data_IF_484254591087
#
_entry.id   IF_484254591087
#
_cell.length_a   1.000
_cell.length_b   1.000
_cell.length_c   1.000
_cell.angle_alpha   90.00
_cell.angle_beta   90.00
_cell.angle_gamma   90.00
#
_symmetry.space_group_name_H-M   'P 1'
#
loop_
_entity.id
_entity.type
_entity.pdbx_description
1 polymer ?
#
# COMPACT_ATOMS: atom_id res chain seq x y z
N UNK A 1 23.08 9.32 4.16
CA UNK A 1 21.92 9.22 5.21
C UNK A 1 20.63 8.86 4.52
N UNK A 2 19.74 7.98 5.18
CA UNK A 2 18.87 7.58 4.44
C UNK A 2 17.12 8.19 4.23
N UNK A 3 16.15 8.43 3.57
CA UNK A 3 15.46 9.25 3.61
C UNK A 3 14.24 8.39 3.06
N UNK A 4 13.10 8.60 3.23
CA UNK A 4 11.50 7.63 3.26
C UNK A 4 10.61 8.32 2.27
N UNK A 5 10.04 8.58 1.27
CA UNK A 5 9.86 8.81 -0.15
C UNK A 5 8.13 8.89 0.32
N UNK A 6 7.17 9.61 0.85
CA UNK A 6 6.05 9.08 0.57
C UNK A 6 5.21 9.81 -0.95
N UNK A 7 4.52 9.04 -1.90
CA UNK A 7 4.00 9.25 -2.70
C UNK A 7 2.72 8.60 -2.85
N UNK A 8 2.06 9.24 -4.32
CA UNK A 8 0.74 8.74 -5.10
C UNK A 8 0.92 8.31 -5.83
N UNK A 9 0.08 7.25 -6.62
CA UNK A 9 -0.32 6.23 -8.01
C UNK A 9 -1.20 6.86 -8.55
N UNK A 10 -2.39 7.24 -9.22
CA UNK A 10 -3.63 7.11 -9.38
C UNK A 10 -3.47 6.97 -11.01
N UNK A 11 -4.48 7.31 -11.49
CA UNK A 11 -5.23 7.61 -13.05
C UNK A 11 -4.72 6.05 -14.06
N UNK A 12 -3.77 6.43 -14.83
CA UNK A 12 -3.90 5.21 -15.87
C UNK A 12 -2.46 4.85 -15.68
N UNK A 13 -1.99 5.73 -14.47
CA UNK A 13 -0.64 5.11 -13.93
C UNK A 13 -0.39 3.46 -12.98
N UNK A 14 -1.85 3.56 -12.84
CA UNK A 14 -2.31 2.47 -11.79
C UNK A 14 -2.00 0.87 -12.57
N UNK A 15 -2.10 1.42 -13.82
CA UNK A 15 -1.54 -0.09 -14.69
C UNK A 15 0.10 -0.20 -14.89
N UNK A 16 0.94 0.28 -14.62
CA UNK A 16 2.02 0.07 -14.36
C UNK A 16 2.75 -0.69 -12.53
N UNK A 17 3.47 -1.91 -13.40
CA UNK A 17 4.19 -2.72 -12.42
C UNK A 17 5.29 -2.51 -11.88
N UNK A 18 5.22 -3.12 -10.70
CA UNK A 18 6.29 -2.68 -9.54
C UNK A 18 7.60 -2.39 -10.14
N UNK A 19 7.89 -3.20 -10.87
CA UNK A 19 9.79 -3.16 -11.60
C UNK A 19 9.33 -1.62 -12.28
N UNK A 20 8.28 -1.83 -13.55
CA UNK A 20 8.70 -0.29 -13.77
C UNK A 20 8.80 0.87 -13.10
N UNK A 21 7.45 0.59 -11.86
CA UNK A 21 7.76 1.52 -10.90
C UNK A 21 8.89 2.41 -10.23
N UNK A 22 9.31 1.15 -10.13
CA UNK A 22 11.04 1.60 -9.27
C UNK A 22 12.04 1.86 -10.28
N UNK A 23 12.26 1.28 -11.56
CA UNK A 23 12.96 2.42 -12.75
C UNK A 23 12.14 3.37 -12.89
N UNK A 24 11.02 3.90 -13.17
CA UNK A 24 10.43 5.03 -13.51
C UNK A 24 11.39 5.86 -12.18
N UNK A 25 11.14 5.47 -10.45
CA UNK A 25 11.99 6.51 -10.13
C UNK A 25 13.88 6.67 -10.08
N UNK A 26 14.10 5.80 -9.99
CA UNK A 26 15.82 5.38 -10.44
C UNK A 26 16.12 6.17 -12.06
N UNK A 27 14.90 6.77 -12.62
CA UNK A 27 15.49 7.48 -13.87
C UNK A 27 14.79 9.08 -13.39
N UNK A 28 13.95 9.43 -12.56
CA UNK A 28 13.55 10.35 -11.47
C UNK A 28 14.55 11.10 -10.79
N UNK A 29 15.34 10.47 -10.52
CA UNK A 29 16.69 10.91 -9.46
C UNK A 29 17.94 11.16 -10.31
N UNK A 30 18.44 10.33 -11.61
CA UNK A 30 18.95 10.41 -12.05
C UNK A 30 18.65 11.76 -12.87
N UNK A 31 17.64 12.27 -13.35
CA UNK A 31 17.83 13.53 -13.56
C UNK A 31 17.60 14.90 -12.56
N UNK A 32 17.38 14.69 -11.70
CA UNK A 32 17.44 15.42 -10.19
C UNK A 32 18.77 15.67 -9.79
N UNK A 33 19.55 16.51 -9.66
CA UNK A 33 20.74 16.63 -8.82
C UNK A 33 20.69 16.11 -7.51
N UNK A 34 19.73 15.16 -6.86
CA UNK A 34 20.15 14.35 -5.80
C UNK A 34 20.86 13.61 -5.87
N UNK A 35 21.54 13.46 -5.21
CA UNK A 35 23.06 12.43 -5.31
C UNK A 35 22.39 10.92 -4.43
N UNK A 36 22.08 10.16 -4.84
CA UNK A 36 21.64 8.89 -4.50
C UNK A 36 23.07 7.87 -4.17
N UNK A 37 23.07 7.04 -3.15
CA UNK A 37 24.18 6.05 -3.18
C UNK A 37 23.74 4.58 -3.89
N UNK A 38 24.66 4.45 -4.15
CA UNK A 38 24.83 2.82 -5.06
C UNK A 38 25.37 1.58 -4.01
N UNK A 39 25.17 0.48 -4.67
CA UNK A 39 25.49 -0.71 -4.15
C UNK A 39 27.02 -0.76 -4.18
N UNK A 40 28.05 -1.54 -3.68
CA UNK A 40 29.37 -1.82 -4.24
C UNK A 40 29.32 -3.09 -5.29
N UNK A 41 30.36 -3.29 -5.96
CA UNK A 41 30.38 -4.27 -6.51
C UNK A 41 30.51 -4.27 -8.34
N UNK A 42 30.23 -5.60 -9.20
CA UNK A 42 30.64 -5.35 -10.64
C UNK A 42 29.31 -4.50 -10.84
N UNK A 43 28.41 -5.10 -10.29
CA UNK A 43 26.68 -4.06 -10.91
C UNK A 43 25.98 -3.18 -9.69
N UNK A 44 26.99 -1.80 -9.92
CA UNK A 44 26.08 -1.33 -8.85
C UNK A 44 24.58 -0.85 -9.47
N UNK A 45 24.25 -0.98 -8.23
CA UNK A 45 22.32 -0.29 -8.28
C UNK A 45 21.73 0.43 -7.04
N UNK A 46 20.90 1.73 -7.19
CA UNK A 46 20.22 2.64 -6.32
C UNK A 46 19.94 1.61 -5.54
N UNK A 47 20.57 2.35 -4.24
CA UNK A 47 20.47 1.73 -2.78
C UNK A 47 18.89 2.04 -2.28
N UNK A 48 17.39 1.48 -2.88
CA UNK A 48 16.44 1.69 -3.04
C UNK A 48 15.67 0.63 -2.57
N UNK A 49 14.78 1.06 -1.46
CA UNK A 49 13.76 -0.38 -0.81
C UNK A 49 11.84 0.15 -0.92
N UNK A 50 11.27 -0.32 -1.78
CA UNK A 50 9.85 0.01 -1.36
C UNK A 50 9.29 -0.94 -0.26
N UNK A 51 8.39 -0.16 0.31
CA UNK A 51 7.36 -0.50 1.07
C UNK A 51 6.50 -2.09 1.13
N UNK A 52 5.96 -1.45 0.11
CA UNK A 52 4.78 -3.44 -0.15
C UNK A 52 4.68 -2.86 -1.49
N UNK A 53 4.82 -3.77 -2.65
CA UNK A 53 4.75 -3.86 -3.89
C UNK A 53 2.77 -3.36 -4.10
N UNK A 54 2.26 -2.29 -5.13
CA UNK A 54 1.11 -2.40 -5.07
C UNK A 54 0.63 -3.39 -6.59
N UNK A 55 -0.48 -3.87 -5.98
CA UNK A 55 -1.20 -4.48 -7.20
C UNK A 55 -1.04 -3.61 -8.56
N UNK A 56 -1.23 -4.39 -10.05
CA UNK A 56 -1.83 -3.64 -10.98
C UNK A 56 -3.21 -3.39 -10.93
N UNK A 57 -3.98 -2.38 -11.42
CA UNK A 57 -4.75 -1.22 -11.33
C UNK A 57 -5.39 -1.01 -10.07
N UNK A 58 -4.82 -0.89 -8.87
CA UNK A 58 -4.66 -0.49 -7.50
C UNK A 58 -4.19 0.85 -7.80
N UNK A 59 -4.88 1.69 -7.29
CA UNK A 59 -4.71 3.28 -7.20
C UNK A 59 -4.40 3.59 -5.56
N UNK A 60 -3.47 4.12 -5.32
CA UNK A 60 -2.90 4.76 -3.95
C UNK A 60 -2.72 6.04 -3.82
N UNK A 61 -2.58 6.67 -2.92
CA UNK A 61 -2.66 7.70 -2.30
C UNK A 61 -1.42 8.11 -1.00
N UNK A 62 -0.64 6.37 -0.45
CA UNK A 62 -0.19 6.85 0.66
C UNK A 62 1.06 5.25 0.57
N UNK A 63 1.86 5.22 -0.82
CA UNK A 63 3.18 4.44 -0.82
C UNK A 63 4.39 4.58 -0.80
N UNK A 64 5.41 4.23 -0.05
CA UNK A 64 6.77 4.25 0.50
C UNK A 64 7.99 3.86 -0.07
N UNK A 65 9.30 4.39 -0.19
CA UNK A 65 10.07 3.70 -0.58
C UNK A 65 11.02 4.15 0.70
N UNK A 66 11.83 3.45 0.65
CA UNK A 66 13.37 4.15 1.54
C UNK A 66 14.68 4.16 0.16
N UNK A 67 15.22 5.21 0.26
CA UNK A 67 16.66 5.43 -0.38
C UNK A 67 17.73 6.21 0.29
N UNK A 68 18.99 5.76 0.23
CA UNK A 68 19.73 6.14 0.58
C UNK A 68 20.48 7.37 -0.16
N UNK A 69 21.07 8.50 0.23
CA UNK A 69 21.61 9.67 -0.61
C UNK A 69 22.87 9.97 0.36
N UNK A 70 23.59 10.79 -0.19
CA UNK A 70 24.93 11.26 0.31
C UNK A 70 24.88 12.10 1.10
N UNK A 71 25.42 12.36 2.05
CA UNK A 71 24.98 13.36 3.69
C UNK A 71 25.50 14.78 3.31
N UNK A 72 24.86 15.76 3.76
CA UNK A 72 25.20 17.40 3.62
C UNK A 72 24.16 17.94 2.27
N UNK A 73 22.97 16.89 1.82
CA UNK A 73 22.13 17.44 1.02
C UNK A 73 20.78 17.99 1.73
N UNK A 74 20.35 18.98 1.39
CA UNK A 74 18.93 19.93 1.70
C UNK A 74 17.82 19.07 0.95
N UNK A 75 17.10 18.12 2.51
CA UNK A 75 15.98 17.19 1.94
C UNK A 75 14.79 18.09 2.08
N UNK A 76 14.75 19.36 2.59
CA UNK A 76 13.54 20.39 2.52
C UNK A 76 12.73 20.61 0.97
N UNK A 77 14.18 20.72 0.07
CA UNK A 77 13.85 20.99 -1.46
C UNK A 77 13.76 19.82 -2.27
N UNK A 78 13.85 18.31 -1.78
CA UNK A 78 13.71 17.25 -2.22
C UNK A 78 12.22 16.45 -3.10
N UNK A 79 11.70 16.94 -2.23
CA UNK A 79 10.14 16.79 -2.78
C UNK A 79 9.83 17.69 -4.11
N UNK A 80 10.01 19.01 -4.19
CA UNK A 80 9.78 20.03 -5.11
C UNK A 80 10.88 19.42 -6.50
N UNK A 81 11.81 19.03 -6.51
CA UNK A 81 12.55 18.85 -7.12
C UNK A 81 12.43 17.16 -7.54
N UNK A 82 11.93 16.67 -7.17
CA UNK A 82 11.32 14.85 -7.68
C UNK A 82 9.98 15.23 -8.38
N UNK A 83 9.02 15.92 -8.00
CA UNK A 83 7.88 16.52 -8.45
C UNK A 83 8.00 17.20 -9.77
N UNK A 84 8.91 17.77 -10.22
CA UNK A 84 9.29 18.53 -11.15
C UNK A 84 9.58 17.37 -12.40
N UNK A 85 10.10 15.90 -12.18
CA UNK A 85 10.17 15.19 -12.89
C UNK A 85 9.18 14.13 -13.09
N UNK A 86 8.19 14.35 -12.04
CA UNK A 86 7.10 13.38 -12.11
C UNK A 86 6.14 13.09 -13.12
N UNK A 87 5.58 12.29 -14.02
CA UNK A 87 4.50 12.43 -14.54
C UNK A 87 2.96 12.72 -14.15
N UNK A 88 2.10 13.17 -14.93
CA UNK A 88 0.73 12.65 -14.09
C UNK A 88 0.13 11.63 -13.68
N UNK A 89 -0.30 11.99 -12.28
CA UNK A 89 -0.71 10.41 -11.88
C UNK A 89 0.66 9.68 -11.10
N UNK A 90 1.16 10.38 -10.70
CA UNK A 90 2.16 9.98 -9.37
C UNK A 90 2.56 11.30 -9.08
N UNK A 91 2.52 11.95 -7.73
CA UNK A 91 3.20 12.94 -7.07
C UNK A 91 3.71 12.50 -6.01
N UNK A 92 5.09 13.04 -5.61
CA UNK A 92 5.73 12.97 -3.99
C UNK A 92 4.75 14.09 -3.09
N UNK A 93 4.18 13.21 -2.11
CA UNK A 93 3.39 13.89 -1.20
C UNK A 93 4.69 13.99 0.13
N UNK A 94 5.81 13.82 0.47
CA UNK A 94 6.86 13.90 1.70
C UNK A 94 7.95 13.36 1.39
N UNK A 95 9.02 14.06 1.92
CA UNK A 95 10.03 13.39 2.08
C UNK A 95 10.94 13.27 3.39
N UNK A 96 11.08 12.55 4.14
CA UNK A 96 11.40 12.64 5.53
C UNK A 96 12.77 12.18 5.75
N UNK A 97 13.79 12.56 6.79
CA UNK A 97 14.85 11.59 7.07
C UNK A 97 14.39 10.52 8.00
N UNK A 98 15.17 9.34 8.11
CA UNK A 98 15.05 8.21 8.87
C UNK A 98 16.04 8.41 9.90
N UNK A 99 15.92 8.36 11.27
CA UNK A 99 16.54 7.92 12.15
C UNK A 99 17.49 7.00 11.79
N UNK A 100 19.10 7.18 11.90
CA UNK A 100 19.85 5.52 11.53
C UNK A 100 19.96 4.13 12.10
N UNK A 101 18.79 4.05 13.06
CA UNK A 101 17.88 3.01 13.58
C UNK A 101 17.01 2.44 13.39
N UNK A 102 16.36 3.31 11.99
CA UNK A 102 14.91 2.85 11.82
C UNK A 102 14.83 1.47 10.96
N UNK A 103 14.07 1.12 11.03
CA UNK A 103 13.37 -0.03 10.12
C UNK A 103 12.89 0.49 8.51
N UNK A 104 13.94 -0.55 7.80
CA UNK A 104 13.57 0.09 6.24
C UNK A 104 11.95 -0.53 6.00
N UNK A 105 11.45 0.53 4.86
CA UNK A 105 9.97 0.89 4.84
C UNK A 105 9.43 -0.50 4.69
N UNK A 106 10.05 -1.43 3.89
CA UNK A 106 9.58 -3.18 3.71
C UNK A 106 9.08 -3.80 5.26
N UNK A 107 10.12 -3.79 6.06
CA UNK A 107 10.01 -4.42 7.28
C UNK A 107 9.06 -3.49 8.33
N UNK A 108 8.74 -2.30 7.86
CA UNK A 108 8.19 -1.10 8.96
C UNK A 108 6.51 -1.89 8.61
N UNK A 109 6.33 -2.34 7.16
CA UNK A 109 4.63 -2.37 7.34
C UNK A 109 4.12 -3.32 8.25
N UNK A 110 2.69 -2.75 8.66
CA UNK A 110 1.99 -3.56 9.75
C UNK A 110 0.22 -3.73 9.47
N UNK A 111 -0.18 -2.39 8.95
CA UNK A 111 -0.79 -2.09 8.03
C UNK A 111 -1.49 -1.62 7.00
N UNK A 112 -2.77 -1.40 6.42
CA UNK A 112 -3.12 -0.60 5.05
C UNK A 112 -4.46 0.14 5.10
N UNK A 113 -4.55 1.19 5.00
CA UNK A 113 -6.20 1.53 4.88
C UNK A 113 -6.71 1.42 3.38
N UNK A 114 -7.61 1.03 2.76
CA UNK A 114 -8.28 1.03 1.29
C UNK A 114 -9.53 1.02 1.51
N UNK A 115 -10.37 1.68 0.03
CA UNK A 115 -11.43 2.57 -0.01
C UNK A 115 -11.96 1.45 -1.22
N UNK A 116 -12.85 0.92 -1.08
CA UNK A 116 -13.95 0.02 -2.13
C UNK A 116 -14.97 0.77 -2.87
N UNK A 117 -14.76 1.09 -4.03
CA UNK A 117 -15.78 1.70 -4.89
C UNK A 117 -16.40 0.97 -6.18
N UNK A 118 -17.54 0.76 -5.74
CA UNK A 118 -18.36 -0.31 -7.52
C UNK A 118 -18.06 0.57 -8.19
N UNK A 119 -18.14 0.16 -8.99
CA UNK A 119 -18.43 1.21 -10.77
C UNK A 119 -19.93 0.72 -11.78
N UNK A 120 -20.31 0.19 -10.88
CA UNK A 120 -21.87 0.27 -11.78
C UNK A 120 -22.83 0.98 -10.43
N UNK A 121 -21.99 1.65 -9.45
CA UNK A 121 -22.81 2.94 -8.85
C UNK A 121 -23.72 2.57 -7.97
N UNK A 122 -23.63 1.16 -7.67
CA UNK A 122 -24.53 0.17 -6.44
C UNK A 122 -23.39 -0.43 -5.41
N UNK A 123 -23.66 -0.26 -4.67
CA UNK A 123 -22.72 -0.98 -3.16
C UNK A 123 -23.71 -1.86 -2.74
N UNK A 124 -22.94 -2.88 -3.17
CA UNK A 124 -24.02 -4.72 -2.76
C UNK A 124 -23.85 -4.42 -1.23
N UNK A 125 -22.42 -4.37 -1.03
CA UNK A 125 -21.77 -4.61 0.93
C UNK A 125 -22.82 -3.75 1.90
N UNK A 126 -24.03 -4.09 2.75
CA UNK A 126 -24.69 -3.60 3.68
C UNK A 126 -24.08 -3.72 4.81
N UNK A 127 -24.20 -2.66 5.97
CA UNK A 127 -24.40 -2.65 7.36
C UNK A 127 -24.62 -4.33 8.40
N UNK A 128 -25.81 -4.66 7.88
CA UNK A 128 -26.15 -6.08 8.11
C UNK A 128 -25.03 -6.68 7.73
N UNK A 129 -24.57 -7.00 6.34
CA UNK A 129 -23.54 -7.97 5.98
C UNK A 129 -21.79 -7.82 7.23
N UNK A 130 -21.45 -6.10 7.31
CA UNK A 130 -20.81 -5.65 8.18
C UNK A 130 -20.93 -6.15 9.89
N UNK A 131 -22.35 -5.81 10.02
CA UNK A 131 -22.56 -6.57 11.51
C UNK A 131 -22.54 -8.13 11.80
N UNK A 132 -22.93 -8.82 10.47
CA UNK A 132 -22.82 -10.27 10.50
C UNK A 132 -21.25 -10.55 10.84
N UNK A 133 -20.67 -10.11 9.72
CA UNK A 133 -18.95 -10.55 9.91
C UNK A 133 -18.69 -10.09 11.29
N UNK A 134 -18.89 -9.23 11.75
CA UNK A 134 -18.05 -8.53 13.02
C UNK A 134 -19.04 -9.39 14.00
N UNK A 135 -20.42 -9.99 14.29
CA UNK A 135 -20.30 -10.78 15.23
C UNK A 135 -20.18 -12.51 15.29
N UNK A 136 -19.92 -12.71 13.86
CA UNK A 136 -19.88 -13.91 13.92
C UNK A 136 -17.54 -14.48 14.67
N UNK A 137 -18.07 -15.89 14.79
CA UNK A 137 -16.58 -16.69 16.00
C UNK A 137 -15.48 -16.48 14.66
N UNK A 138 -16.02 -16.66 13.47
CA UNK A 138 -15.14 -16.30 12.59
C UNK A 138 -15.64 -17.24 11.35
N UNK A 139 -14.87 -16.25 10.40
CA UNK A 139 -15.29 -16.76 8.63
C UNK A 139 -14.12 -17.03 7.72
N UNK A 140 -14.06 -18.17 7.39
CA UNK A 140 -13.12 -19.00 6.64
C UNK A 140 -13.63 -18.56 5.75
N UNK A 141 -11.98 -17.98 4.92
CA UNK A 141 -12.20 -17.70 3.66
C UNK A 141 -11.11 -18.83 2.94
N UNK A 142 -11.40 -19.36 1.59
CA UNK A 142 -10.58 -20.46 1.06
C UNK A 142 -9.88 -19.89 -0.41
N UNK A 143 -8.34 -19.64 -0.42
CA UNK A 143 -7.54 -19.10 -1.69
C UNK A 143 -6.63 -20.42 -2.62
N UNK A 144 -7.11 -20.27 -3.53
CA UNK A 144 -6.03 -21.22 -4.26
C UNK A 144 -4.89 -21.08 -4.24
N UNK A 145 -3.62 -22.04 -3.98
CA UNK A 145 -2.75 -21.64 -4.09
C UNK A 145 -1.82 -22.47 -4.88
N UNK A 146 -0.52 -22.17 -5.58
CA UNK A 146 0.44 -22.55 -6.36
C UNK A 146 0.22 -24.16 -5.85
N UNK A 147 0.19 -24.41 -4.42
CA UNK A 147 0.35 -26.09 -4.50
C UNK A 147 -1.13 -26.56 -3.31
N UNK A 148 -1.97 -25.70 -4.00
CA UNK A 148 -3.07 -26.36 -3.55
C UNK A 148 -4.28 -25.73 -3.03
N UNK A 149 -4.85 -25.57 -1.85
CA UNK A 149 -5.93 -24.65 -1.38
C UNK A 149 -5.53 -24.19 0.46
N UNK A 150 -5.57 -23.16 0.16
CA UNK A 150 -5.39 -22.32 2.07
C UNK A 150 -6.26 -21.93 2.50
N UNK A 151 -6.69 -22.29 3.79
CA UNK A 151 -8.44 -22.16 4.18
C UNK A 151 -7.74 -20.82 5.78
N UNK A 152 -7.97 -20.04 5.82
CA UNK A 152 -7.59 -19.21 7.34
C UNK A 152 -9.11 -18.33 7.86
N UNK A 153 -9.01 -17.77 8.73
CA UNK A 153 -10.37 -16.97 9.00
C UNK A 153 -9.73 -15.34 9.03
N UNK A 154 -10.46 -15.43 7.97
CA UNK A 154 -10.23 -13.74 7.56
C UNK A 154 -9.93 -12.52 8.82
N UNK A 155 -10.75 -13.19 10.05
CA UNK A 155 -11.17 -11.94 11.09
C UNK A 155 -9.91 -11.73 11.56
N UNK A 156 -8.88 -12.55 11.23
CA UNK A 156 -7.95 -12.16 11.69
C UNK A 156 -7.03 -11.29 11.63
N UNK A 157 -7.61 -11.13 10.03
CA UNK A 157 -6.45 -10.11 9.48
C UNK A 157 -7.38 -8.62 9.50
N UNK A 158 -8.39 -8.50 10.18
CA UNK A 158 -9.30 -7.09 9.30
C UNK A 158 -9.23 -6.55 10.89
N UNK A 159 -8.93 -4.93 11.03
CA UNK A 159 -8.45 -4.17 12.04
C UNK A 159 -9.80 -3.27 12.11
N UNK A 160 -10.55 -3.37 10.64
CA UNK A 160 -11.73 -2.37 10.62
C UNK A 160 -12.19 -2.54 9.27
N UNK A 161 -13.95 -2.25 9.25
CA UNK A 161 -14.61 -2.36 7.79
C UNK A 161 -15.72 -1.70 8.38
N UNK A 162 -16.26 -0.63 7.38
CA UNK A 162 -17.02 0.08 7.47
C UNK A 162 -17.84 0.34 6.11
N UNK A 163 -18.88 0.65 5.83
CA UNK A 163 -19.32 1.65 4.87
C UNK A 163 -19.45 2.86 5.16
N UNK A 164 -19.17 3.20 3.83
CA UNK A 164 -19.13 4.72 4.14
C UNK A 164 -19.92 5.32 2.40
N UNK A 165 -20.38 6.70 2.30
CA UNK A 165 -20.77 7.26 1.02
C UNK A 165 -20.17 7.21 -0.23
N UNK A 166 -18.82 6.61 -0.03
CA UNK A 166 -17.78 6.79 -1.42
C UNK A 166 -17.51 5.18 -1.62
N UNK A 167 -17.68 4.62 -0.41
CA UNK A 167 -18.03 3.06 -0.87
C UNK A 167 -17.86 2.11 0.61
N UNK A 168 -16.96 1.28 0.25
CA UNK A 168 -16.23 0.47 1.66
C UNK A 168 -15.12 0.86 1.87
N UNK A 169 -14.78 1.04 3.02
CA UNK A 169 -13.47 1.33 3.81
C UNK A 169 -13.09 -0.18 4.33
N UNK A 170 -11.86 -0.37 4.81
CA UNK A 170 -11.23 -1.32 5.47
C UNK A 170 -9.51 -0.81 6.29
N UNK A 171 -9.49 -1.31 7.21
CA UNK A 171 -8.14 -1.31 7.87
C UNK A 171 -7.98 -2.96 7.52
N UNK A 172 -6.95 -3.43 7.52
CA UNK A 172 -6.37 -4.47 6.91
C UNK A 172 -4.89 -4.76 7.47
N UNK A 173 -4.83 -6.06 8.09
CA UNK A 173 -3.14 -6.49 7.96
C UNK A 173 -2.40 -6.24 6.75
N UNK A 174 -1.20 -5.79 6.89
CA UNK A 174 -0.76 -6.15 5.26
C UNK A 174 1.06 -6.06 5.64
N UNK A 175 0.76 -6.54 6.54
CA UNK A 175 2.58 -6.94 6.96
C UNK A 175 3.23 -8.18 6.45
N UNK A 176 4.30 -8.76 6.87
CA UNK A 176 4.84 -10.06 6.34
C UNK A 176 4.07 -11.16 6.27
N UNK A 177 3.99 -11.34 7.74
CA UNK A 177 2.76 -12.27 7.95
C UNK A 177 1.36 -12.60 7.50
N UNK A 178 1.07 -11.58 7.04
CA UNK A 178 -0.89 -11.36 7.57
C UNK A 178 -0.68 -11.06 5.66
N UNK A 179 -0.27 -9.67 5.41
CA UNK A 179 -1.22 -9.62 3.85
C UNK A 179 -2.36 -9.44 3.47
N UNK A 180 -3.42 -9.06 4.03
CA UNK A 180 -4.42 -9.38 3.37
C UNK A 180 -5.29 -8.73 1.81
N UNK A 181 -5.10 -9.37 0.78
CA UNK A 181 -6.07 -8.66 -0.30
C UNK A 181 -7.57 -8.16 -0.03
N UNK A 182 -7.51 -6.57 -0.70
CA UNK A 182 -8.97 -5.90 0.20
C UNK A 182 -10.08 -6.85 -1.01
N UNK A 183 -10.02 -7.40 -1.79
CA UNK A 183 -10.54 -8.33 -2.85
C UNK A 183 -10.89 -9.41 -1.86
N UNK A 184 -10.08 -10.17 -1.00
CA UNK A 184 -10.71 -11.21 0.06
C UNK A 184 -11.74 -11.20 0.84
N UNK A 185 -11.94 -9.78 1.52
CA UNK A 185 -12.58 -9.17 2.41
C UNK A 185 -14.26 -8.99 1.99
N UNK A 186 -14.02 -8.39 0.48
CA UNK A 186 -15.03 -8.05 -0.29
C UNK A 186 -15.87 -9.16 -0.65
N UNK A 187 -15.24 -10.40 -1.21
CA UNK A 187 -15.95 -11.32 -1.56
C UNK A 187 -16.85 -12.43 -0.17
N UNK A 188 -15.55 -12.18 0.78
CA UNK A 188 -16.31 -12.60 2.12
C UNK A 188 -17.41 -12.47 2.89
N UNK A 189 -17.38 -10.55 2.46
CA UNK A 189 -18.72 -10.20 3.06
C UNK A 189 -19.73 -10.31 2.21
N UNK A 190 -19.21 -10.44 0.68
CA UNK A 190 -20.97 -10.71 -0.29
C UNK A 190 -21.49 -12.00 -0.25
N UNK A 191 -20.42 -13.22 0.07
CA UNK A 191 -20.77 -14.08 0.16
C UNK A 191 -21.82 -14.91 1.58
N UNK A 192 -21.81 -13.55 2.65
CA UNK A 192 -22.42 -13.65 4.01
C UNK A 192 -24.19 -13.90 3.12
N UNK A 193 -23.99 -13.02 1.92
CA UNK A 193 -25.98 -13.23 1.22
C UNK A 193 -26.13 -13.92 0.25
N UNK A 194 -24.93 -14.40 -0.29
CA UNK A 194 -24.86 -15.33 -1.33
C UNK A 194 -24.75 -14.83 -2.47
N UNK A 195 -24.34 -13.31 -2.46
CA UNK A 195 -23.96 -12.45 -3.70
C UNK A 195 -22.72 -13.02 -4.23
N UNK A 196 -22.98 -12.98 -5.56
CA UNK A 196 -21.28 -13.41 -6.28
C UNK A 196 -20.60 -11.87 -6.75
N UNK A 197 -19.29 -11.85 -6.41
CA UNK A 197 -18.42 -10.62 -6.48
C UNK A 197 -18.19 -10.34 -8.13
N UNK A 198 -17.78 -11.35 -8.41
CA UNK A 198 -17.85 -10.84 -10.35
C UNK A 198 -18.95 -10.01 -10.70
N UNK A 199 -20.22 -10.45 -10.56
CA UNK A 199 -21.26 -9.04 -10.98
C UNK A 199 -21.28 -7.51 -10.63
N UNK A 200 -20.43 -7.52 -9.39
CA UNK A 200 -20.09 -6.32 -8.93
C UNK A 200 -18.65 -5.66 -8.87
N UNK A 201 -18.58 -5.35 -10.11
CA UNK A 201 -17.29 -4.74 -10.42
C UNK A 201 -16.10 -3.46 -9.49
N UNK A 202 -15.19 -3.56 -9.11
CA UNK A 202 -15.33 -2.26 -7.90
C UNK A 202 -13.58 -1.88 -8.16
N UNK A 203 -13.55 -0.89 -8.23
CA UNK A 203 -12.02 -0.07 -7.99
C UNK A 203 -11.69 -0.44 -6.31
N UNK A 204 -9.93 -0.25 -6.54
CA UNK A 204 -9.55 -0.52 -5.44
C UNK A 204 -8.25 0.93 -4.64
N UNK A 205 -8.38 2.06 -4.47
CA UNK A 205 -7.79 2.68 -3.60
C UNK A 205 -6.84 2.31 -2.42
N UNK A 206 -5.66 2.07 -2.35
CA UNK A 206 -5.05 1.89 -0.94
C UNK A 206 -4.95 3.70 -0.87
N UNK A 207 -5.47 3.99 0.78
CA UNK A 207 -5.34 5.29 1.25
C UNK A 207 -4.17 5.63 2.06
N UNK A 208 -3.49 4.39 2.58
CA UNK A 208 -2.26 4.48 3.36
C UNK A 208 -1.49 3.27 3.77
N UNK A 209 -0.31 3.64 3.84
CA UNK A 209 0.22 2.33 4.74
C UNK A 209 1.04 2.53 6.59
N UNK A 210 0.47 1.52 7.30
CA UNK A 210 1.28 1.89 8.38
C UNK A 210 2.04 0.87 9.17
N UNK A 211 2.55 1.63 10.07
CA UNK A 211 3.85 0.95 10.82
C UNK A 211 3.21 0.74 12.37
N UNK A 212 3.96 -0.05 13.09
CA UNK A 212 3.12 -0.48 14.30
C UNK A 212 4.58 0.10 15.72
N UNK A 213 3.83 1.29 16.05
CA UNK A 213 4.48 1.69 17.35
C UNK A 213 5.18 0.77 18.43
N UNK A 214 6.02 1.23 18.80
CA UNK A 214 6.45 0.15 20.51
C UNK A 214 5.37 0.18 21.13
N UNK A 215 4.00 0.78 21.52
CA UNK A 215 3.23 1.14 22.23
C UNK A 215 2.06 0.25 21.75
N UNK A 216 2.32 -0.20 20.09
CA UNK A 216 1.45 -0.83 19.69
C UNK A 216 0.58 0.05 18.60
N UNK A 217 0.64 1.52 18.69
CA UNK A 217 -0.67 1.95 17.75
C UNK A 217 -0.02 1.64 16.13
N UNK A 218 -1.30 2.47 15.61
CA UNK A 218 -0.70 2.32 14.19
C UNK A 218 -0.64 3.41 13.58
N UNK A 219 0.34 4.10 12.96
CA UNK A 219 0.51 5.83 12.25
C UNK A 219 1.01 5.43 11.41
N UNK A 220 1.37 6.64 10.32
CA UNK A 220 1.87 6.32 8.79
C UNK A 220 3.06 6.10 8.68
N UNK A 221 3.98 5.56 7.64
CA UNK A 221 5.43 4.90 7.50
C UNK A 221 6.42 6.85 7.89
N UNK A 222 5.49 7.25 7.32
CA UNK A 222 6.41 8.64 7.45
C UNK A 222 6.88 9.30 8.66
N UNK A 223 6.25 8.58 9.76
CA UNK A 223 6.10 9.11 11.28
C UNK A 223 7.31 8.34 11.78
N UNK A 224 8.36 7.34 11.27
CA UNK A 224 9.41 6.51 11.56
C UNK A 224 10.07 7.10 12.10
#
# INVERSE_FOLDING_TARGET
>A
MKIRVKFSKVGVLKYIGHLDLMRYFQKAFRRTDIKVKYSGGFSPHMIMSFAQALGVGVESLGEYFDVEIEDGQDVSLMKDKLNAEMAEGIEVINVTVLPEKALNAMASVAASDYLITFTDGVNPVTESMIDKFNDASEVLYTKKTKSGEATFNIKDYVFDVQCTKEGVFMKVDSSSAGNLKPKFLIESLLNLEDINVDDHPFHILRKELYLRTPDGDLEPLDHA
#
